data_IF_293870938762
#
_entry.id   IF_293870938762
#
_cell.length_a   1.000
_cell.length_b   1.000
_cell.length_c   1.000
_cell.angle_alpha   90.00
_cell.angle_beta   90.00
_cell.angle_gamma   90.00
#
_symmetry.space_group_name_H-M   'P 1'
#
loop_
_entity.id
_entity.type
_entity.pdbx_description
1 polymer ?
#
# COMPACT_ATOMS: atom_id res chain seq x y z
N UNK A 1 2.12 -4.39 -14.00
CA UNK A 1 1.13 -3.19 -13.46
C UNK A 1 -0.27 -3.46 -13.91
N UNK A 2 -0.96 -4.04 -15.33
CA UNK A 2 -2.48 -3.85 -15.78
C UNK A 2 -3.08 -4.67 -14.46
N UNK A 3 -2.87 -5.79 -13.85
CA UNK A 3 -3.10 -6.54 -12.38
C UNK A 3 -4.06 -5.52 -11.41
N UNK A 4 -2.74 -4.73 -11.10
CA UNK A 4 -2.80 -3.85 -9.61
C UNK A 4 -3.92 -2.44 -10.54
N UNK A 5 -3.71 -2.20 -11.46
CA UNK A 5 -4.54 -1.09 -12.42
C UNK A 5 -5.86 -0.98 -12.80
N UNK A 6 -6.03 -2.36 -12.53
CA UNK A 6 -7.62 -2.78 -13.02
C UNK A 6 -8.50 -3.60 -12.03
N UNK A 7 -7.40 -3.63 -10.84
CA UNK A 7 -8.16 -4.70 -9.42
C UNK A 7 -8.75 -2.87 -8.55
N UNK A 8 -8.44 -1.83 -8.94
CA UNK A 8 -8.25 -0.56 -8.22
C UNK A 8 -6.72 -0.07 -7.51
N UNK A 9 -6.13 -1.00 -7.21
CA UNK A 9 -5.08 -0.54 -6.78
C UNK A 9 -4.46 0.69 -6.05
N UNK A 10 -4.13 -0.28 -4.69
CA UNK A 10 -3.53 1.16 -3.36
C UNK A 10 -2.61 1.64 -3.65
N UNK A 11 -2.13 2.86 -3.41
CA UNK A 11 -0.57 3.15 -3.06
C UNK A 11 -0.85 4.33 -1.63
N UNK A 12 0.49 4.73 -1.66
CA UNK A 12 0.69 5.77 -0.31
C UNK A 12 -0.38 7.37 -0.70
N UNK A 13 -0.42 7.53 -1.51
CA UNK A 13 -1.52 8.96 -2.25
C UNK A 13 -3.05 8.01 -2.36
N UNK A 14 -3.21 7.18 -1.96
CA UNK A 14 -4.54 6.61 -2.49
C UNK A 14 -5.42 7.54 -1.29
N UNK A 15 -5.52 8.20 0.10
CA UNK A 15 -6.23 8.66 0.42
C UNK A 15 -6.30 9.90 -0.14
N UNK A 16 -5.51 10.46 -1.00
CA UNK A 16 -5.77 12.12 -1.59
C UNK A 16 -5.74 12.17 -2.98
N UNK A 17 -5.72 11.07 -3.94
CA UNK A 17 -6.28 10.92 -5.33
C UNK A 17 -6.97 9.35 -5.88
N UNK A 18 -7.22 8.95 -4.54
CA UNK A 18 -8.16 7.54 -5.21
C UNK A 18 -7.32 6.62 -5.13
N UNK A 19 -8.00 5.33 -5.95
CA UNK A 19 -6.92 4.18 -6.33
C UNK A 19 -6.36 4.09 -7.56
N UNK A 20 -5.28 3.90 -7.96
CA UNK A 20 -4.85 4.32 -9.05
C UNK A 20 -5.46 3.64 -10.86
N UNK A 21 -7.01 3.00 -10.51
CA UNK A 21 -7.97 3.08 -11.25
C UNK A 21 -8.58 4.56 -11.51
N UNK A 22 -9.15 5.32 -10.54
CA UNK A 22 -9.70 6.59 -10.09
C UNK A 22 -8.98 7.71 -11.00
N UNK A 23 -7.57 7.64 -11.46
CA UNK A 23 -7.07 8.45 -12.08
C UNK A 23 -6.66 8.13 -13.65
N UNK A 24 -7.33 6.47 -14.00
CA UNK A 24 -7.11 6.39 -15.72
C UNK A 24 -8.34 7.16 -16.29
N UNK A 25 -7.79 8.27 -17.31
CA UNK A 25 -8.87 8.82 -18.34
C UNK A 25 -9.06 7.94 -19.40
N UNK A 26 -8.26 6.69 -20.30
CA UNK A 26 -8.53 6.42 -21.08
C UNK A 26 -8.01 4.59 -21.10
N UNK A 27 -8.34 4.12 -22.00
CA UNK A 27 -8.00 2.61 -21.94
C UNK A 27 -7.73 2.64 -23.76
N UNK A 28 -6.42 1.93 -24.27
CA UNK A 28 -6.87 0.99 -25.57
C UNK A 28 -6.96 0.00 -25.38
N UNK A 29 -8.18 -0.82 -25.87
CA UNK A 29 -8.55 -2.19 -25.64
C UNK A 29 -8.79 -2.81 -26.68
N UNK A 30 -8.00 -4.09 -27.19
CA UNK A 30 -8.63 -4.92 -27.96
C UNK A 30 -10.08 -5.86 -27.41
N UNK A 31 -10.94 -5.47 -28.36
CA UNK A 31 -11.98 -6.56 -27.64
C UNK A 31 -12.22 -7.96 -28.42
N UNK A 32 -13.13 -8.79 -27.65
CA UNK A 32 -12.67 -10.22 -27.83
C UNK A 32 -12.88 -10.49 -29.62
N UNK A 33 -13.75 -9.51 -30.16
CA UNK A 33 -13.40 -9.84 -31.70
C UNK A 33 -12.28 -9.54 -32.68
N UNK A 34 -11.25 -8.91 -31.93
CA UNK A 34 -10.21 -8.44 -32.70
C UNK A 34 -9.95 -7.05 -32.77
N UNK A 35 -10.95 -6.59 -32.84
CA UNK A 35 -10.93 -5.21 -33.03
C UNK A 35 -10.29 -4.13 -31.54
N UNK A 36 -9.35 -3.29 -32.07
CA UNK A 36 -9.05 -2.48 -31.31
C UNK A 36 -9.60 -0.88 -31.12
N UNK A 37 -10.03 -0.50 -29.66
CA UNK A 37 -10.77 0.99 -29.49
C UNK A 37 -10.56 1.48 -28.40
N UNK A 38 -10.90 2.99 -28.53
CA UNK A 38 -10.51 3.92 -27.19
C UNK A 38 -11.47 3.84 -26.09
N UNK A 39 -11.48 3.31 -25.36
CA UNK A 39 -12.35 3.91 -23.86
C UNK A 39 -12.15 5.29 -23.32
N UNK A 40 -12.83 5.80 -22.74
CA UNK A 40 -13.15 6.41 -22.19
C UNK A 40 -14.43 7.22 -21.26
N UNK A 41 -14.59 8.41 -20.41
CA UNK A 41 -15.71 8.26 -20.08
C UNK A 41 -16.73 9.08 -20.67
N UNK A 42 -16.55 9.31 -21.68
CA UNK A 42 -17.12 10.13 -22.66
C UNK A 42 -17.56 9.53 -23.97
N UNK A 43 -16.90 8.44 -24.87
CA UNK A 43 -16.60 7.57 -25.61
C UNK A 43 -17.85 6.24 -25.65
N UNK A 44 -17.59 5.91 -23.94
CA UNK A 44 -18.21 4.80 -23.57
C UNK A 44 -18.15 4.68 -21.84
N UNK A 45 -19.24 5.62 -21.80
CA UNK A 45 -19.10 5.43 -19.90
C UNK A 45 -19.32 3.90 -19.16
N UNK A 46 -20.03 3.11 -19.86
CA UNK A 46 -20.48 2.02 -19.27
C UNK A 46 -19.13 1.28 -19.15
N UNK A 47 -18.67 0.63 -19.96
CA UNK A 47 -17.41 0.37 -20.56
C UNK A 47 -16.40 0.68 -19.75
N UNK A 48 -15.94 2.11 -19.55
CA UNK A 48 -14.96 2.72 -18.86
C UNK A 48 -15.23 2.82 -17.39
N UNK A 49 -16.22 2.61 -16.80
CA UNK A 49 -16.70 2.39 -15.52
C UNK A 49 -16.36 0.69 -15.45
N UNK A 50 -16.61 -0.22 -16.08
CA UNK A 50 -16.40 -1.61 -16.05
C UNK A 50 -14.64 -2.56 -15.98
N UNK A 51 -14.28 -1.14 -16.64
CA UNK A 51 -12.68 -1.50 -16.64
C UNK A 51 -12.12 -0.79 -15.72
N UNK A 52 -12.33 -0.15 -14.75
CA UNK A 52 -12.14 0.37 -13.47
C UNK A 52 -13.08 -0.45 -12.08
N UNK A 53 -12.36 -1.47 -12.49
CA UNK A 53 -12.68 -2.81 -11.04
C UNK A 53 -12.67 -4.73 -12.01
N UNK A 54 -13.21 -4.47 -12.86
CA UNK A 54 -13.29 -5.18 -13.86
C UNK A 54 -12.33 -6.58 -14.18
N UNK A 55 -11.09 -6.29 -14.36
CA UNK A 55 -9.73 -6.60 -14.31
C UNK A 55 -9.72 -6.90 -15.71
N UNK A 56 -9.47 -8.20 -16.39
CA UNK A 56 -9.38 -8.36 -18.18
C UNK A 56 -10.98 -8.98 -18.51
N UNK A 57 -12.20 -8.86 -17.85
CA UNK A 57 -13.12 -9.51 -18.50
C UNK A 57 -14.08 -9.15 -19.63
N UNK A 58 -13.45 -8.14 -19.92
CA UNK A 58 -13.87 -6.95 -21.32
C UNK A 58 -13.51 -7.03 -22.47
N UNK A 59 -11.38 -7.82 -22.50
CA UNK A 59 -10.90 -7.25 -23.80
C UNK A 59 -9.28 -7.28 -22.95
N UNK A 60 -8.51 -6.90 -23.73
CA UNK A 60 -6.93 -7.03 -23.06
C UNK A 60 -6.67 -5.53 -23.78
N UNK A 61 -6.01 -4.82 -22.36
CA UNK A 61 -5.60 -3.38 -22.21
C UNK A 61 -4.30 -3.16 -22.45
N UNK A 62 -3.95 -2.41 -23.92
CA UNK A 62 -2.80 -2.12 -24.03
C UNK A 62 -2.34 -0.88 -24.22
N UNK A 63 -2.82 -0.07 -24.10
CA UNK A 63 -2.19 1.33 -23.35
C UNK A 63 -3.22 1.65 -22.22
N UNK A 64 -2.70 2.46 -21.33
CA UNK A 64 -3.72 3.57 -20.32
C UNK A 64 -3.14 5.38 -20.55
N UNK A 65 -3.87 5.65 -20.40
CA UNK A 65 -3.85 6.80 -20.06
C UNK A 65 -4.04 7.72 -18.87
N UNK A 66 -3.29 7.90 -17.96
CA UNK A 66 -3.30 8.41 -16.75
C UNK A 66 -3.53 9.70 -16.36
N UNK A 67 -4.33 10.44 -15.38
CA UNK A 67 -3.47 11.49 -14.35
C UNK A 67 -3.04 11.61 -13.41
N UNK A 68 -1.84 12.33 -14.04
CA UNK A 68 -1.03 12.33 -12.99
C UNK A 68 -1.00 13.61 -12.17
N UNK A 69 -0.23 13.51 -10.88
CA UNK A 69 -0.03 14.68 -9.84
C UNK A 69 1.30 15.26 -9.66
N UNK A 70 1.71 15.93 -9.71
CA UNK A 70 2.86 16.93 -8.85
C UNK A 70 2.92 16.44 -7.49
N UNK A 71 4.40 15.62 -7.77
CA UNK A 71 4.83 15.25 -6.04
C UNK A 71 6.15 15.87 -5.53
N UNK A 72 6.29 16.77 -4.98
CA UNK A 72 7.72 16.99 -4.12
C UNK A 72 8.75 16.01 -3.62
N UNK A 73 9.49 16.66 -2.38
CA UNK A 73 9.69 15.64 -1.23
C UNK A 73 8.97 15.31 -0.34
N UNK A 74 8.89 14.05 0.05
CA UNK A 74 8.48 13.28 1.22
C UNK A 74 9.20 13.21 2.27
N UNK A 75 8.08 12.94 3.37
CA UNK A 75 8.85 12.71 4.21
C UNK A 75 8.24 11.08 4.83
N UNK A 76 8.96 10.13 5.25
CA UNK A 76 8.88 8.64 5.72
C UNK A 76 9.82 7.84 5.58
N UNK A 77 9.56 6.28 5.81
CA UNK A 77 10.23 5.43 5.70
C UNK A 77 9.96 4.31 6.38
N UNK A 78 10.86 3.46 6.84
CA UNK A 78 10.40 2.13 7.22
C UNK A 78 10.63 2.40 9.10
N UNK A 79 10.39 1.43 9.73
CA UNK A 79 10.16 1.55 11.09
C UNK A 79 10.51 -0.51 11.36
N UNK A 80 11.30 -0.79 12.04
CA UNK A 80 11.14 -2.14 12.02
C UNK A 80 11.31 -2.43 13.72
N UNK A 81 10.21 -3.01 14.37
CA UNK A 81 10.22 -3.62 15.68
C UNK A 81 10.18 -4.91 16.08
N UNK A 82 10.39 -5.55 17.03
CA UNK A 82 10.74 -7.11 17.30
C UNK A 82 10.06 -7.17 19.03
N UNK A 83 9.93 -8.17 19.45
CA UNK A 83 9.37 -8.49 20.35
C UNK A 83 10.45 -7.94 21.98
N UNK A 84 9.98 -7.47 22.82
CA UNK A 84 8.41 -7.75 23.09
C UNK A 84 7.85 -6.39 22.69
N UNK A 85 7.81 -5.84 22.09
CA UNK A 85 7.28 -4.45 21.82
C UNK A 85 5.99 -4.53 20.45
N UNK A 86 5.67 -5.57 20.02
CA UNK A 86 5.02 -5.82 19.20
C UNK A 86 3.27 -5.94 19.52
N UNK A 87 2.81 -5.49 20.21
CA UNK A 87 1.44 -5.64 20.66
C UNK A 87 1.35 -4.25 20.83
N UNK A 88 2.83 -3.19 21.87
CA UNK A 88 2.31 -1.80 21.66
C UNK A 88 2.04 -1.14 19.99
N UNK A 89 2.85 -1.77 18.89
CA UNK A 89 2.85 -1.58 17.58
C UNK A 89 1.67 -1.34 17.05
N UNK A 90 1.39 -2.71 17.22
CA UNK A 90 -0.10 -3.05 16.95
C UNK A 90 -1.09 -1.90 16.73
N UNK A 91 -1.02 -1.86 18.71
CA UNK A 91 -2.30 -0.65 18.77
C UNK A 91 -2.18 0.46 18.59
N UNK A 92 -0.49 0.99 18.63
CA UNK A 92 -0.49 1.88 17.81
C UNK A 92 -0.90 2.02 16.03
N UNK A 93 -0.98 1.20 15.62
CA UNK A 93 -1.53 1.40 14.32
C UNK A 93 -3.46 1.16 14.29
N UNK A 94 -3.89 0.15 14.96
CA UNK A 94 -5.28 0.46 15.23
C UNK A 94 -5.61 1.89 15.46
N UNK A 95 -4.68 2.56 16.35
CA UNK A 95 -5.15 3.87 16.78
C UNK A 95 -4.92 5.30 15.40
N UNK A 96 -3.62 4.83 15.40
CA UNK A 96 -3.54 5.40 13.91
C UNK A 96 -5.01 5.31 12.76
N UNK A 97 -5.14 4.09 12.57
CA UNK A 97 -6.57 4.10 11.70
C UNK A 97 -7.65 4.40 11.84
N UNK A 98 -7.89 4.27 13.38
CA UNK A 98 -9.34 5.02 14.31
C UNK A 98 -9.13 6.31 14.11
N UNK A 99 -7.81 7.14 14.53
CA UNK A 99 -7.97 8.47 14.43
C UNK A 99 -7.41 9.46 13.55
N UNK A 100 -6.50 8.90 12.44
CA UNK A 100 -6.02 9.25 11.25
C UNK A 100 -7.12 10.17 10.46
N UNK A 101 -7.42 11.75 10.39
CA UNK A 101 -7.90 12.68 9.52
C UNK A 101 -7.36 12.72 8.30
N UNK A 102 -5.63 12.95 8.46
CA UNK A 102 -4.84 13.16 7.80
C UNK A 102 -5.05 12.75 6.31
N UNK A 103 -5.34 13.42 5.29
CA UNK A 103 -5.60 12.17 3.47
C UNK A 103 -4.03 12.31 3.39
N UNK A 104 -2.78 13.25 3.76
CA UNK A 104 -1.33 13.26 3.03
C UNK A 104 -0.86 11.94 4.12
N UNK A 105 -1.14 11.62 5.68
CA UNK A 105 -0.59 11.04 5.92
C UNK A 105 -1.11 9.14 5.92
N UNK A 106 -0.33 8.11 5.73
CA UNK A 106 -0.86 6.90 5.34
C UNK A 106 0.38 6.34 5.92
N UNK A 107 0.39 5.23 6.72
CA UNK A 107 0.60 3.88 7.51
C UNK A 107 0.47 2.76 7.16
N UNK A 108 1.74 1.77 6.38
CA UNK A 108 1.57 0.31 6.11
C UNK A 108 1.70 -0.21 7.32
N UNK A 109 1.66 -1.47 7.81
CA UNK A 109 2.39 -2.19 8.65
C UNK A 109 2.55 -3.48 8.09
N UNK A 110 3.26 -4.13 7.80
CA UNK A 110 3.54 -5.94 7.60
C UNK A 110 4.17 -6.34 8.54
N UNK A 111 3.55 -7.93 8.85
CA UNK A 111 3.88 -8.51 9.98
C UNK A 111 4.77 -9.67 9.56
N UNK A 112 5.80 -9.84 9.68
CA UNK A 112 6.49 -11.21 8.96
C UNK A 112 7.13 -12.01 9.93
N UNK A 113 7.44 -13.20 9.48
CA UNK A 113 8.18 -14.36 10.57
C UNK A 113 9.61 -14.49 9.84
N UNK A 114 10.60 -14.51 10.08
CA UNK A 114 12.27 -14.87 10.18
C UNK A 114 13.24 -14.90 10.82
N UNK A 115 13.64 -15.62 11.54
CA UNK A 115 13.02 -16.67 12.32
C UNK A 115 11.77 -16.48 13.38
N UNK A 116 12.10 -15.74 13.78
CA UNK A 116 11.00 -14.74 15.25
C UNK A 116 10.86 -13.53 14.13
N UNK A 117 8.89 -13.45 15.14
CA UNK A 117 8.19 -12.32 14.82
C UNK A 117 9.19 -10.57 14.47
N UNK A 118 8.57 -10.23 13.37
CA UNK A 118 9.03 -8.92 13.05
C UNK A 118 7.73 -8.18 12.67
N UNK A 119 7.64 -7.08 13.14
CA UNK A 119 6.66 -6.33 12.60
C UNK A 119 7.54 -4.67 11.68
N UNK A 120 6.98 -4.19 10.47
CA UNK A 120 7.81 -3.66 9.67
C UNK A 120 6.93 -2.56 9.50
N UNK A 121 7.01 -1.56 9.83
CA UNK A 121 5.78 -0.19 9.46
C UNK A 121 6.36 0.98 8.95
N UNK A 122 5.77 1.53 7.96
CA UNK A 122 6.16 2.46 6.64
C UNK A 122 5.31 3.26 7.06
N UNK A 123 6.05 4.55 7.30
CA UNK A 123 5.71 5.92 7.75
C UNK A 123 5.52 6.65 6.11
N UNK A 124 4.27 7.18 5.42
CA UNK A 124 3.95 8.15 4.59
C UNK A 124 3.60 9.46 4.82
N UNK A 125 4.18 10.36 4.89
CA UNK A 125 3.57 11.59 4.23
C UNK A 125 3.84 12.77 3.20
N UNK A 126 2.65 12.78 2.55
CA UNK A 126 3.09 13.68 1.54
C UNK A 126 3.37 15.03 1.68
N UNK A 127 4.86 15.59 2.11
CA UNK A 127 5.42 16.42 2.42
C UNK A 127 6.64 16.59 2.98
N UNK A 128 7.46 17.48 3.46
CA UNK A 128 9.15 17.22 3.11
C UNK A 128 9.57 17.82 4.63
N UNK A 129 8.36 17.38 5.62
CA UNK A 129 8.96 17.48 7.23
C UNK A 129 7.32 16.43 7.70
N UNK A 130 8.08 16.23 9.09
CA UNK A 130 7.13 14.97 9.37
C UNK A 130 5.76 16.13 10.48
N UNK A 131 4.84 15.43 10.25
CA UNK A 131 3.55 16.25 10.88
C UNK A 131 3.46 16.24 12.31
N UNK A 132 3.25 17.02 13.21
CA UNK A 132 3.22 16.67 14.67
C UNK A 132 1.77 16.19 14.68
N UNK A 133 2.01 15.38 16.01
CA UNK A 133 0.77 14.30 16.44
C UNK A 133 0.15 13.11 15.67
N UNK A 134 0.80 13.07 14.40
CA UNK A 134 0.30 11.82 13.69
C UNK A 134 1.23 10.53 13.84
N UNK A 135 2.56 11.21 14.18
CA UNK A 135 3.17 9.71 13.83
C UNK A 135 4.03 9.45 15.21
N UNK A 136 3.80 10.23 16.19
CA UNK A 136 4.43 10.17 17.50
C UNK A 136 4.29 8.71 18.71
N UNK A 137 3.31 7.66 18.29
CA UNK A 137 3.41 7.07 19.56
C UNK A 137 4.41 5.74 18.67
N UNK A 138 4.51 5.57 17.27
CA UNK A 138 5.75 4.96 16.70
C UNK A 138 7.06 5.33 17.10
N UNK A 139 7.41 6.69 17.46
CA UNK A 139 8.63 7.00 18.20
C UNK A 139 8.68 6.51 19.51
N UNK A 140 7.54 6.92 20.08
CA UNK A 140 7.74 6.38 21.56
C UNK A 140 7.88 5.29 21.76
N UNK A 141 8.11 3.98 20.98
CA UNK A 141 7.99 2.63 21.10
C UNK A 141 9.67 2.19 20.70
N UNK A 142 10.15 1.72 21.37
CA UNK A 142 11.78 1.33 21.07
C UNK A 142 11.72 0.46 19.96
N UNK A 143 11.86 1.03 18.77
CA UNK A 143 12.34 -0.09 17.97
C UNK A 143 14.02 -0.56 17.61
N UNK A 144 13.88 -1.25 16.58
CA UNK A 144 15.54 -2.20 16.51
C UNK A 144 16.13 -1.01 14.77
N UNK A 145 15.03 -1.02 14.26
CA UNK A 145 15.89 0.10 12.70
C UNK A 145 14.92 1.18 12.59
N UNK A 146 15.50 1.97 11.61
CA UNK A 146 15.20 3.63 11.34
C UNK A 146 15.66 3.83 10.43
N UNK A 147 14.89 3.94 9.41
CA UNK A 147 15.27 5.07 8.07
C UNK A 147 13.84 5.56 7.89
N UNK A 148 13.73 6.56 8.85
CA UNK A 148 12.60 7.99 8.22
C UNK A 148 13.62 8.94 8.25
N UNK A 149 13.14 9.47 6.80
CA UNK A 149 13.88 11.01 6.54
C UNK A 149 12.81 11.39 5.33
N UNK A 150 13.27 12.88 5.40
CA UNK A 150 12.81 13.48 3.93
C UNK A 150 13.84 13.21 2.64
N UNK A 151 13.04 13.06 1.29
CA UNK A 151 13.91 12.31 0.71
C UNK A 151 12.40 12.04 -1.30
N UNK A 152 13.04 11.87 -2.22
CA UNK A 152 12.20 11.60 -2.91
C UNK A 152 10.98 10.59 -2.84
N UNK A 153 10.03 11.08 -3.60
CA UNK A 153 9.20 9.78 -3.57
C UNK A 153 9.72 8.55 -4.26
N UNK A 154 10.59 8.72 -5.46
CA UNK A 154 11.19 7.39 -6.37
C UNK A 154 12.31 7.24 -5.06
N UNK A 155 13.06 7.79 -4.40
CA UNK A 155 13.77 7.16 -3.14
C UNK A 155 13.04 5.95 -2.66
N UNK A 156 11.65 6.73 -1.65
CA UNK A 156 10.94 5.92 -0.65
C UNK A 156 10.39 4.85 -1.52
N UNK A 157 9.83 4.87 -2.16
CA UNK A 157 9.52 3.30 -3.10
C UNK A 157 10.64 2.27 -3.01
N UNK A 158 11.70 3.20 -3.40
CA UNK A 158 12.74 2.46 -3.84
C UNK A 158 13.60 1.84 -2.66
N UNK A 159 13.15 2.12 -1.62
CA UNK A 159 13.79 1.62 -0.55
C UNK A 159 12.89 1.04 0.09
N UNK A 160 11.63 1.60 0.23
CA UNK A 160 10.63 0.92 0.73
C UNK A 160 10.32 -0.68 -0.10
N UNK A 161 10.83 -0.94 -1.26
CA UNK A 161 11.01 -1.94 -2.09
C UNK A 161 12.68 -2.22 -1.43
N UNK A 162 12.95 -2.81 -0.65
CA UNK A 162 14.02 -3.61 -0.31
C UNK A 162 13.94 -4.75 0.42
N UNK A 163 14.97 -5.83 -0.21
CA UNK A 163 14.12 -7.47 0.07
C UNK A 163 15.10 -7.73 1.33
N UNK A 164 14.53 -7.38 2.58
CA UNK A 164 14.96 -7.56 3.84
C UNK A 164 14.66 -9.29 4.50
N UNK A 165 13.60 -9.42 3.94
CA UNK A 165 13.74 -11.06 4.95
C UNK A 165 13.66 -12.29 3.76
N UNK A 166 13.66 -12.11 1.97
CA UNK A 166 13.08 -12.85 1.03
C UNK A 166 14.24 -13.16 -0.01
N UNK A 167 15.19 -12.15 -0.06
CA UNK A 167 16.33 -12.82 -1.38
C UNK A 167 16.85 -14.21 -0.68
N UNK A 168 16.67 -15.12 -1.85
CA UNK A 168 16.51 -16.45 -1.92
C UNK A 168 15.99 -17.72 -0.71
N UNK A 169 14.77 -16.84 0.29
CA UNK A 169 13.90 -17.65 0.59
C UNK A 169 12.58 -18.24 -1.06
N UNK A 170 12.35 -19.47 -0.74
CA UNK A 170 10.99 -19.95 -1.14
C UNK A 170 9.60 -19.61 -0.33
N UNK A 171 9.06 -18.45 -0.40
CA UNK A 171 7.81 -18.19 0.69
C UNK A 171 6.47 -18.97 -0.16
N UNK A 172 5.25 -18.97 0.43
CA UNK A 172 3.84 -18.69 0.23
C UNK A 172 3.10 -17.88 0.92
N UNK A 173 3.21 -16.65 0.15
CA UNK A 173 1.94 -15.11 0.41
C UNK A 173 0.55 -15.71 0.61
N UNK A 174 -0.14 -15.76 1.95
CA UNK A 174 -1.97 -15.28 2.08
C UNK A 174 -2.36 -14.47 2.59
N UNK A 175 -3.22 -13.41 1.67
CA UNK A 175 -3.73 -12.50 1.90
C UNK A 175 -5.26 -12.84 2.75
N UNK A 176 -5.00 -12.17 3.97
CA UNK A 176 -6.29 -12.66 4.25
C UNK A 176 -7.20 -10.91 4.63
N UNK A 177 -8.27 -10.80 4.12
CA UNK A 177 -9.22 -9.77 4.86
C UNK A 177 -9.10 -9.12 6.65
N UNK A 178 -8.90 -8.96 7.29
CA UNK A 178 -9.31 -8.93 8.45
C UNK A 178 -10.70 -7.74 8.65
N UNK A 179 -11.70 -8.01 9.13
CA UNK A 179 -12.84 -6.92 9.11
C UNK A 179 -12.36 -5.70 10.72
N UNK A 180 -11.70 -6.79 11.30
CA UNK A 180 -11.05 -6.05 12.29
C UNK A 180 -9.73 -6.92 12.84
N UNK A 181 -9.09 -5.89 13.58
CA UNK A 181 -7.61 -6.72 13.96
C UNK A 181 -7.70 -7.70 15.25
N UNK A 182 -7.58 -8.81 14.90
CA UNK A 182 -8.15 -10.12 15.57
C UNK A 182 -6.75 -9.96 16.22
N UNK A 183 -5.87 -10.12 17.49
CA UNK A 183 -4.58 -10.79 18.10
C UNK A 183 -4.58 -12.07 17.71
N UNK A 184 -5.92 -13.09 17.75
CA UNK A 184 -5.50 -14.45 17.49
C UNK A 184 -4.67 -14.72 16.56
N UNK A 185 -5.03 -14.03 15.43
CA UNK A 185 -4.09 -14.97 13.77
C UNK A 185 -2.11 -14.54 14.15
N UNK A 186 -1.98 -13.15 15.06
CA UNK A 186 -0.19 -13.15 15.47
C UNK A 186 0.16 -14.52 16.41
N UNK A 187 -1.46 -14.84 17.05
CA UNK A 187 -0.32 -15.96 18.20
C UNK A 187 -1.09 -17.51 17.92
N UNK A 188 -1.62 -17.87 16.62
CA UNK A 188 -2.01 -18.96 16.59
C UNK A 188 -0.96 -20.58 15.71
N UNK A 189 0.14 -20.33 16.09
CA UNK A 189 1.33 -21.13 16.38
C UNK A 189 2.44 -21.11 17.16
N UNK A 190 1.57 -21.21 18.68
CA UNK A 190 2.10 -21.76 20.07
C UNK A 190 2.03 -23.40 19.49
N UNK A 191 2.46 -24.53 19.24
CA UNK A 191 2.39 -25.55 19.48
C UNK A 191 2.24 -25.56 20.79
N UNK A 192 1.20 -26.67 20.97
CA UNK A 192 0.69 -26.79 22.04
C UNK A 192 1.33 -28.36 22.74
N UNK A 193 2.08 -28.20 23.78
CA UNK A 193 2.38 -29.49 24.31
C UNK A 193 1.63 -29.94 24.59
#
# INVERSE_FOLDING_TARGET
MSGVTLGGGYSYLSNRHGLVTDNIVAFELVLPNGDITTVTAESDPELSWALKGGYNNFGIITHYVFKTHSLGDVWGGGLIYTQPNIDLVVSAVADFQASNTNVDATVVAVYTRVPAPVLSVTLFYNGSTRPPNIFDKFFDIPRAQEDVKTRTYTDLITAASAPFLLNDLRGAMHTVSLTDLTVGVIQSDSPSN
#
